data_IF_319005119199
#
_entry.id   IF_319005119199
#
_cell.length_a   1.000
_cell.length_b   1.000
_cell.length_c   1.000
_cell.angle_alpha   90.00
_cell.angle_beta   90.00
_cell.angle_gamma   90.00
#
_symmetry.space_group_name_H-M   'P 1'
#
loop_
_entity.id
_entity.type
_entity.pdbx_description
1 polymer ?
#
# COMPACT_ATOMS: atom_id res chain seq x y z
N UNK A 1 -2.26 24.76 13.70
CA UNK A 1 -2.84 23.06 13.14
C UNK A 1 -3.77 23.96 11.78
N UNK A 2 -3.95 23.43 10.11
CA UNK A 2 -4.91 23.52 9.64
C UNK A 2 -6.15 22.54 10.00
N UNK A 3 -6.98 23.10 9.57
CA UNK A 3 -8.49 21.84 9.60
C UNK A 3 -7.81 20.83 8.60
N UNK A 4 -7.22 20.91 7.00
CA UNK A 4 -6.70 20.45 6.17
C UNK A 4 -5.64 19.34 6.87
N UNK A 5 -5.06 19.57 7.70
CA UNK A 5 -4.21 18.71 8.44
C UNK A 5 -4.44 17.71 9.51
N UNK A 6 -5.92 18.27 10.22
CA UNK A 6 -6.04 17.39 10.80
C UNK A 6 -6.89 16.17 10.07
N UNK A 7 -7.49 16.51 8.85
CA UNK A 7 -8.34 15.64 8.15
C UNK A 7 -7.29 14.68 7.84
N UNK A 8 -5.98 15.01 7.42
CA UNK A 8 -5.13 14.09 6.64
C UNK A 8 -4.91 12.93 7.77
N UNK A 9 -4.06 13.73 9.04
CA UNK A 9 -4.01 12.69 10.36
C UNK A 9 -4.23 11.87 10.62
N UNK A 10 -6.41 12.25 10.78
CA UNK A 10 -6.84 11.30 10.72
C UNK A 10 -7.41 10.13 10.18
N UNK A 11 -7.23 9.94 8.15
CA UNK A 11 -7.49 9.24 7.48
C UNK A 11 -6.27 8.25 7.18
N UNK A 12 -5.04 9.17 7.18
CA UNK A 12 -3.86 8.36 6.76
C UNK A 12 -3.31 7.25 7.88
N UNK A 13 -3.85 7.95 9.31
CA UNK A 13 -3.43 7.56 10.51
C UNK A 13 -4.26 5.96 10.39
N UNK A 14 -5.69 6.17 10.30
CA UNK A 14 -6.22 5.10 10.06
C UNK A 14 -5.73 3.61 8.76
N UNK A 15 -5.45 4.37 7.76
CA UNK A 15 -5.07 3.76 6.73
C UNK A 15 -3.90 2.80 7.16
N UNK A 16 -2.29 3.48 7.95
CA UNK A 16 -1.23 2.67 8.34
C UNK A 16 -1.96 1.73 8.64
N UNK A 17 -3.24 1.56 9.78
CA UNK A 17 -3.05 -0.01 10.86
C UNK A 17 -3.78 -0.64 10.12
N UNK A 18 -4.96 -0.33 9.04
CA UNK A 18 -5.73 -0.71 7.84
C UNK A 18 -5.34 -1.85 6.86
N UNK A 19 -3.44 -2.00 6.81
CA UNK A 19 -2.71 -2.71 5.61
C UNK A 19 -2.11 -4.15 6.19
N UNK A 20 -1.37 -4.05 7.20
CA UNK A 20 -0.58 -4.95 8.17
C UNK A 20 -1.27 -5.90 8.34
N UNK A 21 -2.26 -5.94 9.26
CA UNK A 21 -2.86 -7.42 10.12
C UNK A 21 -3.91 -8.54 8.92
N UNK A 22 -4.61 -7.04 7.53
CA UNK A 22 -5.64 -8.18 6.89
C UNK A 22 -4.64 -8.81 5.90
N UNK A 23 -3.41 -8.18 5.68
CA UNK A 23 -2.83 -8.84 4.44
C UNK A 23 -1.97 -10.07 4.97
N UNK A 24 -1.54 -10.20 6.11
CA UNK A 24 -1.12 -11.62 7.17
C UNK A 24 -1.91 -12.49 6.84
N UNK A 25 -3.18 -11.53 7.91
CA UNK A 25 -4.55 -12.91 7.62
C UNK A 25 -4.49 -13.38 6.27
N UNK A 26 -5.07 -12.95 5.15
CA UNK A 26 -5.22 -13.04 3.93
C UNK A 26 -3.91 -13.73 3.58
N UNK A 27 -2.63 -13.52 3.68
CA UNK A 27 -1.85 -14.82 3.30
C UNK A 27 -2.15 -16.23 4.08
N UNK A 28 -2.29 -16.36 5.45
CA UNK A 28 -2.67 -17.08 6.05
C UNK A 28 -3.94 -17.78 5.69
N UNK A 29 -4.73 -17.31 4.79
CA UNK A 29 -6.25 -18.13 4.75
C UNK A 29 -5.83 -18.58 3.66
N UNK A 30 -5.16 -18.14 2.60
CA UNK A 30 -4.71 -18.55 1.46
C UNK A 30 -3.55 -19.88 1.28
N UNK A 31 -2.66 -19.52 1.87
CA UNK A 31 -0.80 -20.46 2.03
C UNK A 31 -1.10 -21.07 2.78
N UNK A 32 -2.13 -20.84 4.36
CA UNK A 32 -1.73 -21.99 5.11
C UNK A 32 -0.94 -21.20 6.08
N UNK A 33 -1.22 -21.70 7.38
CA UNK A 33 -0.02 -21.17 8.42
C UNK A 33 1.49 -21.51 8.52
N UNK A 34 2.26 -22.33 7.84
CA UNK A 34 3.49 -22.66 7.40
C UNK A 34 3.99 -21.98 6.84
N UNK A 35 3.41 -21.57 5.35
CA UNK A 35 3.94 -20.61 4.59
C UNK A 35 3.61 -19.14 4.66
N UNK A 36 2.88 -18.64 5.11
CA UNK A 36 2.11 -17.33 5.17
C UNK A 36 2.82 -16.55 5.47
N UNK A 37 3.84 -16.16 6.77
CA UNK A 37 5.29 -15.75 7.12
C UNK A 37 6.24 -15.64 6.65
N UNK A 38 6.72 -16.44 5.47
CA UNK A 38 7.27 -16.72 4.60
C UNK A 38 6.97 -15.42 3.72
N UNK A 39 5.83 -15.71 2.88
CA UNK A 39 5.46 -15.13 2.19
C UNK A 39 4.71 -13.57 2.58
N UNK A 40 4.46 -13.22 3.70
CA UNK A 40 4.22 -11.87 3.90
C UNK A 40 5.80 -11.46 4.43
N UNK A 41 6.63 -12.00 4.64
CA UNK A 41 8.21 -11.61 4.88
C UNK A 41 9.04 -10.88 3.50
N UNK A 42 8.65 -11.53 2.39
CA UNK A 42 8.67 -10.93 1.31
C UNK A 42 8.19 -9.75 0.98
N UNK A 43 6.30 -10.40 0.90
CA UNK A 43 5.48 -8.65 0.93
C UNK A 43 6.12 -7.76 1.96
N UNK A 44 6.62 -7.57 3.10
CA UNK A 44 7.42 -6.77 3.50
C UNK A 44 8.82 -5.91 2.77
N UNK A 45 9.67 -6.76 2.40
CA UNK A 45 10.42 -7.09 1.83
C UNK A 45 9.82 -5.82 0.55
N UNK A 46 9.59 -6.04 -0.39
CA UNK A 46 8.92 -5.16 -1.17
C UNK A 46 8.11 -3.91 -0.82
N UNK A 47 7.49 -3.88 0.38
CA UNK A 47 6.94 -2.74 0.76
C UNK A 47 8.36 -1.46 1.43
N UNK A 48 9.23 -2.30 1.55
CA UNK A 48 10.83 -1.30 2.33
C UNK A 48 11.04 -0.90 1.06
N UNK A 49 11.10 -1.74 0.32
CA UNK A 49 12.07 -1.37 -1.13
C UNK A 49 11.18 0.00 -1.53
N UNK A 50 9.95 -0.30 -1.61
CA UNK A 50 8.99 0.81 -2.16
C UNK A 50 8.85 1.88 -1.48
N UNK A 51 8.73 2.53 -0.06
CA UNK A 51 8.91 3.07 0.54
C UNK A 51 10.46 3.84 0.71
N UNK A 52 11.99 3.12 0.82
CA UNK A 52 12.81 3.41 0.11
C UNK A 52 13.05 4.87 -0.59
N UNK A 53 12.57 4.08 -1.52
CA UNK A 53 12.34 4.74 -3.29
C UNK A 53 11.12 5.97 -2.85
N UNK A 54 10.21 5.86 -2.67
CA UNK A 54 9.13 7.02 -2.68
C UNK A 54 10.27 7.79 -0.97
N UNK A 55 10.60 7.32 0.00
CA UNK A 55 11.20 8.67 0.41
C UNK A 55 12.21 9.38 0.16
N UNK A 56 13.13 8.23 -0.72
CA UNK A 56 14.23 9.29 -1.61
C UNK A 56 13.77 10.68 -2.73
N UNK A 57 12.63 9.57 -3.64
CA UNK A 57 12.08 10.50 -4.52
C UNK A 57 11.45 12.06 -3.94
N UNK A 58 10.65 11.78 -2.58
CA UNK A 58 10.33 13.02 -2.42
C UNK A 58 11.46 13.65 -1.73
N UNK A 59 12.44 13.50 -1.04
CA UNK A 59 13.73 14.11 -0.75
C UNK A 59 14.14 14.97 -1.75
N UNK A 60 14.34 14.33 -2.90
CA UNK A 60 14.75 14.78 -4.55
C UNK A 60 14.01 15.98 -5.21
N UNK A 61 12.94 15.77 -5.23
CA UNK A 61 11.63 16.60 -5.57
C UNK A 61 11.46 17.74 -4.31
N UNK A 62 11.73 17.26 -3.32
CA UNK A 62 11.58 18.35 -2.57
C UNK A 62 12.92 19.63 -2.57
N UNK A 63 13.78 19.16 -2.44
CA UNK A 63 15.14 19.65 -2.77
C UNK A 63 15.15 20.26 -4.26
N UNK A 64 14.76 19.68 -5.34
CA UNK A 64 14.20 20.54 -6.65
C UNK A 64 13.31 21.44 -6.77
N UNK A 65 12.08 21.44 -5.94
CA UNK A 65 10.86 22.30 -6.31
C UNK A 65 10.49 22.95 -4.96
N UNK A 66 11.40 22.75 -4.23
CA UNK A 66 11.10 23.79 -2.68
C UNK A 66 9.89 22.78 -1.79
N UNK A 67 9.23 22.28 -2.19
CA UNK A 67 7.73 21.14 -1.54
C UNK A 67 7.79 20.31 -2.14
N UNK A 68 6.68 19.57 -1.22
CA UNK A 68 6.37 18.17 -1.47
C UNK A 68 5.34 17.62 -2.29
N UNK A 69 4.47 19.01 -3.02
CA UNK A 69 3.21 18.87 -3.72
C UNK A 69 3.18 18.10 -4.96
N UNK A 70 4.03 18.20 -5.48
CA UNK A 70 4.62 17.14 -6.75
C UNK A 70 4.65 15.51 -6.23
N UNK A 71 5.24 15.45 -4.95
CA UNK A 71 5.18 14.13 -4.30
C UNK A 71 3.80 13.27 -3.98
N UNK A 72 3.26 14.08 -3.23
CA UNK A 72 2.06 13.82 -3.12
C UNK A 72 0.99 13.85 -3.96
N UNK A 73 0.98 14.23 -5.34
CA UNK A 73 0.22 14.43 -6.44
C UNK A 73 0.46 12.55 -7.29
N UNK A 74 2.11 12.57 -7.35
CA UNK A 74 2.99 11.39 -7.48
C UNK A 74 1.85 9.64 -6.91
N UNK A 75 2.12 10.01 -5.78
CA UNK A 75 1.98 9.01 -4.63
C UNK A 75 0.01 8.69 -4.89
N UNK A 76 -0.64 9.96 -4.91
CA UNK A 76 -2.02 9.76 -5.01
C UNK A 76 -2.64 9.03 -6.26
N UNK A 77 -2.03 9.22 -7.85
CA UNK A 77 -1.42 8.73 -9.21
C UNK A 77 -1.30 7.48 -9.17
N UNK A 78 -0.22 6.78 -8.29
CA UNK A 78 0.55 5.52 -7.83
C UNK A 78 -0.97 4.39 -6.98
N UNK A 79 -1.43 4.91 -6.31
CA UNK A 79 -2.92 4.47 -5.52
C UNK A 79 -3.83 4.40 -6.65
N UNK A 80 -4.26 5.15 -7.40
CA UNK A 80 -4.89 4.85 -8.46
C UNK A 80 -5.00 3.83 -9.71
N UNK A 81 -3.38 3.38 -9.67
CA UNK A 81 -2.98 2.82 -11.02
C UNK A 81 -3.27 1.29 -9.82
N UNK A 82 -2.39 1.34 -8.62
CA UNK A 82 -2.42 0.35 -7.64
C UNK A 82 -4.24 -0.59 -7.32
N UNK A 83 -4.85 0.38 -7.13
CA UNK A 83 -6.31 0.38 -7.07
C UNK A 83 -6.86 -0.47 -8.29
N UNK A 84 -6.65 0.20 -9.68
CA UNK A 84 -6.74 -0.54 -11.06
C UNK A 84 -6.10 -2.12 -10.90
N UNK A 85 -4.77 -1.95 -10.16
CA UNK A 85 -4.08 -3.40 -10.67
C UNK A 85 -5.05 -4.34 -9.92
N UNK A 86 -5.82 -4.16 -8.54
CA UNK A 86 -6.27 -4.92 -7.68
C UNK A 86 -7.29 -5.62 -8.31
N UNK A 87 -8.20 -4.56 -9.12
CA UNK A 87 -9.79 -5.34 -10.00
C UNK A 87 -9.30 -6.38 -10.78
N UNK A 88 -8.29 -5.75 -11.46
CA UNK A 88 -7.74 -6.88 -12.15
C UNK A 88 -7.45 -8.51 -12.01
N UNK A 89 -7.23 -8.64 -10.54
CA UNK A 89 -6.34 -9.98 -9.53
C UNK A 89 -7.58 -11.10 -9.96
N UNK A 90 -9.03 -10.50 -9.81
CA UNK A 90 -9.63 -11.95 -9.45
C UNK A 90 -10.97 -11.44 -10.98
N UNK A 91 -10.02 -10.77 -12.20
CA UNK A 91 -11.02 -11.17 -13.10
C UNK A 91 -10.64 -12.50 -13.78
N UNK A 92 -11.95 -12.77 -13.94
CA UNK A 92 -11.99 -14.75 -14.51
C UNK A 92 -12.30 -15.60 -13.71
N UNK A 93 -11.87 -15.17 -12.35
CA UNK A 93 -12.35 -16.16 -10.92
C UNK A 93 -13.45 -15.98 -10.25
N UNK A 94 -14.24 -17.49 -10.69
CA UNK A 94 -15.90 -17.34 -10.41
C UNK A 94 -15.45 -17.57 -8.86
N UNK A 95 -16.38 -17.12 -8.14
CA UNK A 95 -16.54 -17.26 -6.63
C UNK A 95 -16.45 -18.45 -5.85
N UNK A 96 -16.53 -19.27 -6.36
CA UNK A 96 -16.17 -21.37 -5.97
C UNK A 96 -15.29 -21.31 -5.82
N UNK A 97 -13.67 -20.63 -6.90
CA UNK A 97 -12.68 -21.34 -6.66
C UNK A 97 -11.81 -20.51 -6.09
N UNK A 98 -12.65 -19.13 -5.69
CA UNK A 98 -11.73 -17.84 -4.96
C UNK A 98 -12.80 -18.69 -2.98
N UNK A 99 -13.16 -19.70 -3.03
CA UNK A 99 -13.83 -19.92 -1.64
C UNK A 99 -13.01 -21.58 -1.08
N UNK A 100 -12.43 -22.39 -2.38
CA UNK A 100 -11.81 -23.22 -2.27
C UNK A 100 -10.44 -22.83 -1.38
#
# INVERSE_FOLDING_TARGET
MHASTLVFVIFYGLDWVATVPPTLMLCRTILGPDRATVVYGWVFVAHQIGGSIAALGAALLKVQFGNYALAFYISAGMCLVTSYFVTQISKGSTREQLRR
#
